data_IF_896615424722
#
_entry.id   IF_896615424722
#
_cell.length_a   1.000
_cell.length_b   1.000
_cell.length_c   1.000
_cell.angle_alpha   90.00
_cell.angle_beta   90.00
_cell.angle_gamma   90.00
#
_symmetry.space_group_name_H-M   'P 1'
#
loop_
_entity.id
_entity.type
_entity.pdbx_description
1 polymer ?
#
# COMPACT_ATOMS: atom_id res chain seq x y z
N UNK A 1 1.24 3.85 -18.05
CA UNK A 1 0.71 3.02 -16.88
C UNK A 1 1.97 2.00 -16.55
N UNK A 2 1.42 0.92 -16.02
CA UNK A 2 2.54 -0.35 -15.70
C UNK A 2 3.00 -1.15 -16.87
N UNK A 3 2.06 -0.99 -18.57
CA UNK A 3 2.62 -1.86 -19.10
C UNK A 3 3.74 -1.17 -20.18
N UNK A 4 4.48 -0.42 -20.00
CA UNK A 4 5.51 -0.02 -20.45
C UNK A 4 6.55 -0.28 -19.84
N UNK A 5 6.87 -0.42 -18.42
CA UNK A 5 7.78 -0.32 -17.31
C UNK A 5 8.67 -1.97 -18.02
N UNK A 6 7.38 -2.35 -18.05
CA UNK A 6 7.72 -4.32 -17.90
C UNK A 6 8.70 -4.44 -19.18
N UNK A 7 8.68 -3.63 -20.09
CA UNK A 7 9.58 -4.69 -21.73
C UNK A 7 10.84 -4.13 -21.32
N UNK A 8 11.26 -3.42 -20.24
CA UNK A 8 12.86 -3.02 -20.00
C UNK A 8 13.35 -3.22 -18.96
N UNK A 9 12.67 -4.47 -18.00
CA UNK A 9 12.72 -5.30 -16.93
C UNK A 9 13.75 -6.74 -17.28
N UNK A 10 14.99 -7.13 -17.21
CA UNK A 10 15.64 -8.14 -17.36
C UNK A 10 15.13 -9.19 -16.05
N UNK A 11 13.84 -9.96 -16.71
CA UNK A 11 12.81 -11.15 -15.74
C UNK A 11 13.97 -12.36 -15.82
N UNK A 12 14.82 -12.43 -15.05
CA UNK A 12 15.34 -13.56 -15.01
C UNK A 12 15.39 -14.11 -13.22
N UNK A 13 15.38 -13.05 -12.74
CA UNK A 13 15.29 -13.45 -11.38
C UNK A 13 14.35 -14.43 -11.16
N UNK A 14 14.47 -15.63 -9.86
CA UNK A 14 13.99 -16.62 -9.86
C UNK A 14 13.67 -16.22 -7.76
N UNK A 15 12.53 -17.05 -7.58
CA UNK A 15 12.46 -17.29 -6.36
C UNK A 15 13.04 -18.41 -5.27
N UNK A 16 13.04 -18.29 -4.63
CA UNK A 16 13.63 -19.17 -3.27
C UNK A 16 12.77 -20.38 -3.72
N UNK A 17 13.27 -21.42 -4.14
CA UNK A 17 12.68 -23.11 -3.95
C UNK A 17 11.81 -23.40 -3.06
N UNK A 18 11.54 -22.80 -1.49
CA UNK A 18 10.12 -23.74 -0.63
C UNK A 18 9.02 -22.46 -1.13
N UNK A 19 9.07 -21.64 -1.91
CA UNK A 19 8.02 -20.64 -2.80
C UNK A 19 6.93 -20.93 -3.65
N UNK A 20 5.91 -21.05 -3.10
CA UNK A 20 4.62 -21.13 -4.16
C UNK A 20 4.35 -20.63 -5.11
N UNK A 21 4.95 -20.76 -6.54
CA UNK A 21 4.23 -19.47 -7.89
C UNK A 21 2.91 -20.46 -7.93
N UNK A 22 1.84 -19.30 -8.14
CA UNK A 22 0.44 -19.95 -9.13
C UNK A 22 0.55 -18.93 -10.25
N UNK A 23 -0.34 -19.56 -11.47
CA UNK A 23 0.27 -18.89 -12.82
C UNK A 23 1.94 -18.26 -12.89
N UNK A 24 2.55 -19.15 -12.96
CA UNK A 24 4.17 -18.61 -12.26
C UNK A 24 4.57 -17.86 -13.80
N UNK A 25 4.06 -18.38 -15.39
CA UNK A 25 4.31 -17.58 -16.42
C UNK A 25 3.52 -16.05 -16.52
N UNK A 26 2.82 -15.93 -15.51
CA UNK A 26 2.50 -14.21 -14.92
C UNK A 26 2.99 -13.47 -13.88
N UNK A 27 4.52 -14.10 -13.47
CA UNK A 27 5.29 -13.39 -12.05
C UNK A 27 6.66 -13.00 -12.73
N UNK A 28 7.01 -11.96 -13.01
CA UNK A 28 8.15 -11.39 -13.90
C UNK A 28 9.01 -10.83 -12.56
N UNK A 29 9.98 -11.54 -12.18
CA UNK A 29 11.36 -11.28 -11.61
C UNK A 29 12.05 -10.85 -11.62
N UNK A 30 12.61 -9.55 -11.37
CA UNK A 30 14.13 -8.61 -11.97
C UNK A 30 15.29 -9.39 -11.84
N UNK A 31 16.25 -10.17 -12.30
CA UNK A 31 17.46 -10.34 -12.04
C UNK A 31 18.02 -10.24 -10.60
N UNK A 32 17.72 -8.69 -9.79
CA UNK A 32 18.55 -8.60 -8.66
C UNK A 32 17.84 -8.31 -7.98
N UNK A 33 15.88 -8.74 -7.56
CA UNK A 33 15.04 -8.73 -6.85
C UNK A 33 15.14 -10.35 -6.18
N UNK A 34 15.06 -10.18 -4.94
CA UNK A 34 15.10 -11.63 -3.92
C UNK A 34 13.23 -11.22 -3.52
N UNK A 35 12.49 -13.06 -4.00
CA UNK A 35 12.06 -13.56 -3.39
C UNK A 35 12.06 -14.35 -1.83
N UNK A 36 12.03 -14.65 -0.81
CA UNK A 36 12.43 -15.00 0.42
C UNK A 36 11.71 -16.21 0.55
N UNK A 37 12.53 -17.34 1.36
CA UNK A 37 11.52 -18.60 1.81
C UNK A 37 9.91 -18.64 1.97
N UNK A 38 9.15 -19.76 1.32
CA UNK A 38 8.04 -19.89 2.19
C UNK A 38 6.99 -18.37 1.37
N UNK A 39 7.50 -17.52 0.66
CA UNK A 39 6.17 -16.47 0.12
C UNK A 39 5.68 -17.35 -1.16
N UNK A 40 4.34 -17.09 -1.11
CA UNK A 40 3.38 -17.54 -1.90
C UNK A 40 2.77 -16.13 -3.34
N UNK A 41 3.44 -16.33 -4.17
CA UNK A 41 2.96 -15.05 -5.13
C UNK A 41 1.67 -15.78 -5.96
N UNK A 42 0.99 -15.25 -5.87
CA UNK A 42 -0.66 -15.68 -6.91
C UNK A 42 -1.01 -14.50 -8.05
N UNK A 43 -0.75 -15.14 -9.35
CA UNK A 43 -0.62 -14.08 -10.16
C UNK A 43 -1.89 -14.69 -10.85
N UNK A 44 -2.85 -15.43 -10.36
CA UNK A 44 -4.78 -15.36 -10.77
C UNK A 44 -5.29 -14.43 -11.27
N UNK A 45 -5.11 -14.09 -10.57
CA UNK A 45 -6.14 -12.17 -10.96
C UNK A 45 -5.08 -11.30 -11.67
N UNK A 46 -3.99 -11.22 -11.69
CA UNK A 46 -3.13 -10.66 -12.13
C UNK A 46 -1.68 -10.25 -12.63
N UNK A 47 -0.89 -10.31 -12.92
CA UNK A 47 0.78 -10.14 -12.86
C UNK A 47 0.99 -9.42 -11.76
N UNK A 48 2.15 -10.27 -11.36
CA UNK A 48 2.97 -9.57 -10.52
C UNK A 48 4.38 -9.31 -10.65
N UNK A 49 4.51 -8.26 -10.69
CA UNK A 49 6.26 -7.77 -10.76
C UNK A 49 7.00 -7.32 -9.83
N UNK A 50 8.35 -7.91 -10.17
CA UNK A 50 8.79 -7.64 -8.51
C UNK A 50 10.25 -6.80 -9.02
N UNK A 51 10.63 -5.79 -9.16
CA UNK A 51 11.32 -4.80 -9.73
C UNK A 51 12.81 -5.20 -9.41
N UNK A 52 13.83 -4.13 -9.62
CA UNK A 52 15.14 -4.11 -9.31
C UNK A 52 15.09 -3.89 -7.94
N UNK A 53 16.29 -4.60 -7.28
CA UNK A 53 16.59 -4.72 -5.60
C UNK A 53 15.42 -4.76 -4.84
N UNK A 54 14.20 -5.56 -5.04
CA UNK A 54 13.40 -5.67 -4.31
C UNK A 54 13.30 -6.46 -3.22
N UNK A 55 12.79 -6.79 -2.30
CA UNK A 55 12.65 -7.79 -1.68
C UNK A 55 11.58 -8.23 -0.93
N UNK A 56 10.69 -9.60 -1.38
CA UNK A 56 9.62 -9.87 -0.73
C UNK A 56 10.01 -10.90 -0.10
N UNK A 57 10.16 -10.86 1.42
CA UNK A 57 10.73 -11.40 2.63
C UNK A 57 9.95 -12.38 3.33
N UNK A 58 10.23 -13.68 4.02
CA UNK A 58 9.95 -14.82 4.60
C UNK A 58 8.46 -14.58 4.55
N UNK A 59 7.60 -15.67 3.69
CA UNK A 59 6.28 -15.95 4.47
C UNK A 59 5.65 -15.11 3.71
N UNK A 60 5.98 -13.99 2.96
CA UNK A 60 4.82 -13.09 2.41
C UNK A 60 3.83 -13.23 1.47
N UNK A 61 2.46 -13.28 1.21
CA UNK A 61 1.66 -13.46 0.65
C UNK A 61 1.26 -12.15 -0.64
N UNK A 62 1.64 -12.30 -1.93
CA UNK A 62 1.15 -10.95 -2.94
C UNK A 62 0.64 -12.26 -3.77
N UNK A 63 -0.67 -10.93 -3.97
CA UNK A 63 -1.65 -11.74 -5.05
C UNK A 63 -1.91 -10.59 -5.96
N UNK A 64 -1.60 -11.19 -7.49
CA UNK A 64 -2.01 -10.16 -8.42
C UNK A 64 -2.99 -9.27 -8.64
N UNK A 65 -3.13 -8.38 -9.22
CA UNK A 65 -2.17 -7.70 -10.20
C UNK A 65 -1.36 -6.85 -8.85
N UNK A 66 0.09 -7.16 -8.88
CA UNK A 66 1.08 -6.56 -8.11
C UNK A 66 2.07 -5.54 -8.89
N UNK A 67 2.10 -4.89 -8.16
CA UNK A 67 3.71 -4.07 -8.93
C UNK A 67 4.78 -3.82 -7.40
N UNK A 68 5.79 -4.29 -7.16
CA UNK A 68 6.64 -4.02 -6.16
C UNK A 68 7.40 -3.23 -6.78
N UNK A 69 8.04 -2.02 -6.53
CA UNK A 69 8.85 -1.30 -7.10
C UNK A 69 10.10 -0.98 -6.26
N UNK A 70 10.72 -0.58 -7.49
CA UNK A 70 12.83 -0.74 -6.67
C UNK A 70 13.10 -0.38 -5.64
N UNK A 71 14.17 -1.09 -5.00
CA UNK A 71 14.34 -0.77 -3.94
C UNK A 71 13.47 -1.38 -3.03
N UNK A 72 12.39 -1.80 -2.82
CA UNK A 72 11.08 -1.79 -2.23
C UNK A 72 11.16 -2.93 -1.31
N UNK A 73 10.77 -3.00 -0.33
CA UNK A 73 11.03 -4.37 1.21
C UNK A 73 9.26 -4.40 1.47
N UNK A 74 8.66 -5.56 0.83
CA UNK A 74 7.19 -6.27 1.56
C UNK A 74 7.90 -7.16 2.41
N UNK A 75 7.53 -6.77 3.87
CA UNK A 75 8.17 -7.50 4.85
C UNK A 75 7.86 -8.96 5.64
N UNK A 76 8.53 -9.81 6.34
CA UNK A 76 7.99 -11.00 6.99
C UNK A 76 6.45 -10.83 7.00
N UNK A 77 6.02 -12.21 6.02
CA UNK A 77 4.17 -12.62 6.76
C UNK A 77 3.30 -11.49 6.10
N UNK A 78 3.93 -10.33 5.46
CA UNK A 78 2.68 -9.29 4.55
C UNK A 78 1.81 -10.24 3.92
N UNK A 79 0.73 -8.97 3.42
CA UNK A 79 -0.15 -9.54 2.55
C UNK A 79 -0.45 -8.43 1.98
N UNK A 80 -0.03 -8.63 0.60
CA UNK A 80 -0.52 -7.93 -0.40
C UNK A 80 -1.51 -7.97 -1.63
N UNK A 81 -2.49 -7.50 -2.21
CA UNK A 81 -3.25 -8.08 -2.81
C UNK A 81 -3.58 -6.68 -3.84
N UNK A 82 -3.50 -6.44 -4.79
CA UNK A 82 -3.77 -5.63 -6.35
C UNK A 82 -3.20 -4.45 -5.67
N UNK A 83 -1.86 -4.70 -5.75
CA UNK A 83 -1.39 -2.79 -5.13
C UNK A 83 -0.08 -3.03 -6.39
N UNK A 84 0.11 -1.72 -5.75
CA UNK A 84 1.38 -0.90 -6.84
C UNK A 84 2.31 -0.25 -5.22
N UNK A 85 3.25 -0.97 -5.70
CA UNK A 85 4.25 -0.29 -4.33
C UNK A 85 5.09 0.78 -5.36
N UNK A 86 5.49 1.80 -5.43
CA UNK A 86 6.30 2.87 -5.81
C UNK A 86 8.10 2.34 -5.34
N UNK A 87 8.78 2.89 -5.61
CA UNK A 87 9.76 2.61 -5.47
C UNK A 87 10.33 2.65 -3.88
N UNK A 88 11.43 2.57 -3.22
CA UNK A 88 12.02 2.66 -1.95
C UNK A 88 11.10 2.53 -0.61
N UNK A 89 10.09 1.69 -0.68
CA UNK A 89 8.63 1.70 0.15
C UNK A 89 9.28 0.35 1.09
N UNK A 90 8.58 0.26 2.43
CA UNK A 90 8.63 -0.98 2.93
C UNK A 90 7.30 -1.26 3.51
N UNK A 91 6.77 -2.29 3.49
CA UNK A 91 5.00 -2.34 3.07
C UNK A 91 5.19 -4.01 4.49
N UNK A 92 4.77 -3.58 5.34
CA UNK A 92 4.46 -5.17 6.48
C UNK A 92 2.42 -4.36 6.63
N UNK A 93 2.09 -6.10 7.48
CA UNK A 93 0.72 -6.34 7.77
C UNK A 93 0.05 -6.15 6.06
N UNK A 94 -1.43 -5.74 6.07
CA UNK A 94 -2.22 -6.06 5.04
C UNK A 94 -2.58 -4.45 4.36
N UNK A 95 -2.48 -4.56 2.82
CA UNK A 95 -2.76 -4.26 2.13
C UNK A 95 -3.30 -4.46 1.10
N UNK A 96 -4.64 -3.84 0.78
CA UNK A 96 -5.26 -4.62 -0.72
C UNK A 96 -5.51 -3.10 -1.74
N UNK A 97 -5.74 -3.58 -2.66
CA UNK A 97 -6.30 -2.21 -3.44
C UNK A 97 -5.51 -0.69 -3.55
N UNK A 98 -4.34 -0.94 -3.30
CA UNK A 98 -3.57 0.49 -2.75
C UNK A 98 -2.35 0.68 -3.31
N UNK A 99 -2.51 2.06 -4.02
CA UNK A 99 -0.88 2.63 -4.53
C UNK A 99 0.05 3.03 -3.32
N UNK A 100 0.56 2.88 -3.06
CA UNK A 100 2.06 3.72 -2.37
C UNK A 100 2.95 4.61 -3.67
N UNK A 101 3.01 5.17 -3.33
CA UNK A 101 3.72 6.97 -4.48
C UNK A 101 5.23 6.38 -4.40
N UNK A 102 5.79 6.06 -3.48
CA UNK A 102 7.23 5.80 -3.38
C UNK A 102 7.51 6.30 -1.73
N UNK A 103 8.62 6.24 -1.54
CA UNK A 103 9.94 6.29 -0.27
C UNK A 103 8.96 6.25 0.93
N UNK A 104 8.05 5.44 1.00
CA UNK A 104 6.67 4.97 2.24
C UNK A 104 6.82 4.65 3.03
N UNK A 105 6.40 3.99 4.03
CA UNK A 105 6.95 3.24 4.97
C UNK A 105 5.44 2.81 5.92
N UNK A 106 5.40 1.54 5.87
CA UNK A 106 3.86 0.86 6.53
C UNK A 106 4.75 -0.49 7.11
N UNK A 107 5.40 -0.54 8.26
CA UNK A 107 6.46 -1.71 8.40
C UNK A 107 5.71 -2.60 8.90
N UNK A 108 4.80 -2.22 9.97
CA UNK A 108 4.16 -2.88 10.91
C UNK A 108 2.84 -3.54 10.46
N UNK A 109 2.03 -3.94 11.47
CA UNK A 109 0.74 -4.77 11.06
C UNK A 109 -0.38 -3.65 11.09
N UNK A 110 -1.38 -4.02 10.60
CA UNK A 110 -2.88 -3.02 9.94
C UNK A 110 -3.02 -3.09 8.84
N UNK A 111 -4.16 -2.74 8.51
CA UNK A 111 -4.71 -3.29 7.29
C UNK A 111 -5.10 -1.20 6.88
N UNK A 112 -4.62 -1.28 5.44
CA UNK A 112 -5.06 -0.18 4.34
C UNK A 112 -5.43 -0.88 2.96
N UNK A 113 -6.33 -0.40 2.73
CA UNK A 113 -7.71 -0.89 1.80
C UNK A 113 -7.88 0.14 1.03
N UNK A 114 -8.11 0.25 -0.28
CA UNK A 114 -8.92 1.07 -1.31
C UNK A 114 -8.03 2.67 -1.15
N UNK A 115 -7.40 2.60 -1.24
CA UNK A 115 -6.05 3.81 -0.64
C UNK A 115 -5.29 4.28 -1.42
N UNK A 116 -4.55 5.92 -1.50
CA UNK A 116 -3.47 5.90 -2.18
C UNK A 116 -2.54 7.26 -0.91
N UNK A 117 -1.51 6.88 -1.10
CA UNK A 117 -0.36 7.09 -0.13
C UNK A 117 0.60 8.06 -0.95
N UNK A 118 0.99 8.81 -0.68
CA UNK A 118 1.76 9.58 -1.10
C UNK A 118 3.38 9.31 -0.85
N UNK A 119 4.15 10.29 -1.27
CA UNK A 119 5.71 9.91 -0.63
C UNK A 119 5.98 10.17 0.37
N UNK A 120 6.88 9.94 0.56
CA UNK A 120 7.34 9.95 2.72
C UNK A 120 6.67 9.95 3.35
N UNK A 121 5.79 9.33 3.31
CA UNK A 121 4.49 8.79 4.40
C UNK A 121 5.02 8.05 5.52
N UNK A 122 4.63 7.92 6.75
CA UNK A 122 4.96 7.34 7.38
C UNK A 122 4.07 6.97 8.31
N UNK A 123 3.84 5.34 8.04
CA UNK A 123 1.92 5.10 8.54
C UNK A 123 2.98 4.04 10.36
N UNK A 124 2.23 4.65 11.43
CA UNK A 124 2.80 4.14 12.61
C UNK A 124 2.30 2.89 12.65
N UNK A 125 2.53 2.09 13.69
CA UNK A 125 2.18 0.35 13.97
C UNK A 125 1.20 0.50 13.97
N UNK A 126 0.59 -0.60 13.68
CA UNK A 126 -1.65 -0.55 13.69
C UNK A 126 -2.07 0.73 13.10
N UNK A 127 -1.38 1.24 12.35
CA UNK A 127 -2.55 1.79 11.37
C UNK A 127 -3.47 1.40 10.92
N UNK A 128 -4.39 1.50 10.92
CA UNK A 128 -6.16 1.14 10.09
C UNK A 128 -6.54 1.95 9.27
N UNK A 129 -7.14 1.66 8.53
CA UNK A 129 -8.00 2.35 7.66
C UNK A 129 -9.21 1.58 7.25
N UNK A 130 -10.82 2.26 7.26
CA UNK A 130 -12.00 1.62 7.09
C UNK A 130 -12.03 2.11 5.70
N UNK A 131 -12.86 0.83 4.33
CA UNK A 131 -12.67 1.61 3.43
C UNK A 131 -14.18 0.87 3.00
N UNK A 132 -15.17 0.77 3.94
CA UNK A 132 -16.42 0.31 3.51
C UNK A 132 -17.36 0.44 4.39
N UNK A 133 -18.41 1.23 4.53
CA UNK A 133 -19.26 2.25 5.35
C UNK A 133 -20.38 0.83 5.87
N UNK A 134 -20.59 0.56 6.93
CA UNK A 134 -21.70 -0.44 7.82
C UNK A 134 -22.67 0.04 6.91
N UNK A 135 -23.13 0.48 6.62
CA UNK A 135 -24.20 0.22 5.95
C UNK A 135 -24.85 0.65 4.19
N UNK A 136 -23.38 0.18 3.63
CA UNK A 136 -23.06 0.16 2.53
C UNK A 136 -23.15 1.07 0.95
N UNK A 137 -23.52 2.10 1.75
CA UNK A 137 -23.84 3.22 0.94
C UNK A 137 -22.33 3.29 0.43
N UNK A 138 -22.86 4.80 -0.78
CA UNK A 138 -21.19 4.90 -1.50
C UNK A 138 -20.47 5.69 -0.42
N UNK A 139 -19.44 5.81 -0.73
CA UNK A 139 -17.81 6.93 -0.10
C UNK A 139 -18.11 7.98 -0.94
N UNK A 140 -18.13 9.05 0.31
CA UNK A 140 -17.20 10.81 -0.43
C UNK A 140 -16.46 10.81 0.11
N UNK A 141 -15.74 11.32 -1.13
CA UNK A 141 -14.10 12.15 -0.07
C UNK A 141 -14.23 13.08 -0.71
N UNK A 142 -13.98 14.08 0.13
CA UNK A 142 -13.62 16.15 0.04
C UNK A 142 -12.30 16.14 -0.32
N UNK A 143 -11.82 16.54 -1.86
CA UNK A 143 -11.12 16.83 -2.07
C UNK A 143 -11.03 18.51 -2.32
N UNK A 144 -10.24 19.37 -1.26
CA UNK A 144 -10.68 21.07 -1.60
C UNK A 144 -12.01 21.05 -0.91
N UNK A 145 -12.78 21.74 -1.92
CA UNK A 145 -13.78 22.36 -1.98
C UNK A 145 -15.02 21.46 -2.84
N UNK A 146 -14.41 20.35 -3.05
CA UNK A 146 -15.49 19.05 -3.88
C UNK A 146 -15.71 18.22 -3.23
N UNK A 147 -16.87 17.91 -3.06
CA UNK A 147 -17.23 16.24 -2.94
C UNK A 147 -17.02 15.22 -3.69
N UNK A 148 -16.45 14.08 -4.11
CA UNK A 148 -16.42 13.08 -4.82
C UNK A 148 -16.91 12.07 -4.68
N UNK A 149 -18.04 11.13 -5.56
CA UNK A 149 -18.11 9.87 -5.18
C UNK A 149 -17.35 8.88 -5.42
N UNK A 150 -16.92 7.90 -4.14
CA UNK A 150 -15.58 7.14 -4.45
C UNK A 150 -16.46 5.71 -5.04
N UNK A 151 -17.18 5.51 -4.90
CA UNK A 151 -17.98 4.16 -4.61
C UNK A 151 -18.41 3.47 -3.71
N UNK A 152 -18.76 2.33 -3.45
CA UNK A 152 -18.54 1.83 -1.94
C UNK A 152 -17.34 1.51 -1.77
N UNK A 153 -16.13 1.07 -2.27
CA UNK A 153 -15.18 1.12 -1.64
C UNK A 153 -14.06 1.82 -1.48
N UNK A 154 -13.83 2.42 -0.81
CA UNK A 154 -12.88 3.84 -0.80
C UNK A 154 -12.32 3.86 0.77
N UNK A 155 -10.68 4.13 1.02
CA UNK A 155 -10.09 4.22 1.87
C UNK A 155 -9.87 5.72 2.49
N UNK A 156 -8.24 5.66 2.24
CA UNK A 156 -7.85 7.04 2.64
C UNK A 156 -6.70 7.91 1.13
N UNK A 157 -7.11 9.42 0.90
CA UNK A 157 -5.85 9.49 0.33
C UNK A 157 -5.28 10.32 1.35
N UNK A 158 -3.64 9.80 1.67
CA UNK A 158 -2.71 10.40 2.29
C UNK A 158 -1.70 11.11 1.40
N UNK A 159 -1.87 12.40 1.81
CA UNK A 159 -0.32 13.90 0.90
C UNK A 159 0.89 13.12 1.61
N UNK A 160 1.90 13.88 0.60
CA UNK A 160 3.16 13.32 0.75
C UNK A 160 3.73 14.13 2.42
N UNK A 161 4.81 13.39 2.95
CA UNK A 161 5.21 13.79 3.75
C UNK A 161 4.32 13.87 5.17
N UNK A 162 3.29 13.09 5.02
CA UNK A 162 2.21 12.85 6.26
C UNK A 162 2.80 11.75 7.27
N UNK A 163 2.59 11.89 8.73
CA UNK A 163 3.03 10.50 9.45
C UNK A 163 1.95 10.31 10.35
N UNK A 164 1.39 9.45 10.27
CA UNK A 164 0.78 9.04 11.52
C UNK A 164 1.21 8.11 12.96
N UNK A 165 0.95 8.17 13.97
CA UNK A 165 1.00 7.87 15.14
C UNK A 165 0.55 6.46 14.93
N UNK A 166 1.15 5.85 16.12
CA UNK A 166 0.68 4.14 16.68
C UNK A 166 -0.89 4.10 16.86
N UNK A 167 -1.47 3.36 16.17
CA UNK A 167 -2.75 2.65 16.42
C UNK A 167 -3.66 4.20 15.54
N UNK A 168 -3.57 4.62 14.92
CA UNK A 168 -4.23 5.67 14.60
C UNK A 168 -5.03 5.02 13.59
N UNK A 169 -6.72 5.13 13.80
CA UNK A 169 -7.96 4.83 13.39
C UNK A 169 -8.27 5.66 11.77
N UNK A 170 -8.33 5.68 10.70
CA UNK A 170 -8.80 6.12 9.53
C UNK A 170 -9.89 5.91 9.23
N UNK A 171 -10.88 6.71 9.05
CA UNK A 171 -12.46 6.67 8.38
C UNK A 171 -12.41 6.23 6.87
N UNK A 172 -13.47 6.18 6.42
CA UNK A 172 -13.70 5.71 4.86
C UNK A 172 -13.60 6.81 4.35
N UNK A 173 -13.01 6.96 3.38
CA UNK A 173 -13.14 8.40 2.53
C UNK A 173 -12.39 9.39 3.23
N UNK A 174 -11.36 9.45 4.02
CA UNK A 174 -10.41 10.22 4.28
C UNK A 174 -9.53 10.96 4.01
N UNK A 175 -9.59 12.26 3.10
CA UNK A 175 -8.75 12.89 2.99
C UNK A 175 -7.60 13.18 3.80
N UNK A 176 -6.49 13.03 3.78
CA UNK A 176 -5.24 13.55 5.18
C UNK A 176 -4.32 14.66 3.60
N UNK A 177 -4.24 15.83 3.97
CA UNK A 177 -3.15 16.71 3.39
C UNK A 177 -1.83 16.54 3.40
N UNK A 178 -1.13 17.54 2.60
CA UNK A 178 0.21 17.29 2.73
C UNK A 178 1.19 17.91 4.26
N UNK A 179 2.16 16.91 4.63
CA UNK A 179 3.09 17.67 5.77
C UNK A 179 2.42 17.49 6.79
N UNK A 180 1.49 16.25 6.73
CA UNK A 180 0.69 16.45 8.28
C UNK A 180 1.14 15.55 9.48
N UNK A 181 0.88 15.57 10.86
CA UNK A 181 1.41 14.65 11.61
C UNK A 181 0.28 13.99 12.70
N UNK A 182 -0.19 13.47 12.32
CA UNK A 182 -1.30 12.70 12.98
C UNK A 182 -1.50 11.69 13.60
N UNK A 183 -1.99 12.20 15.01
CA UNK A 183 -1.72 11.43 16.36
C UNK A 183 -2.99 11.49 17.21
N UNK A 184 -3.58 10.94 18.48
CA UNK A 184 -4.85 11.34 19.70
C UNK A 184 -5.42 9.82 18.94
N UNK A 185 -6.52 9.97 19.90
CA UNK A 185 -7.10 8.13 20.43
C UNK A 185 -8.77 8.58 18.92
N UNK A 186 -9.23 7.50 19.13
CA UNK A 186 -10.53 7.23 18.32
C UNK A 186 -10.19 7.56 16.62
N UNK A 187 -11.51 7.40 16.24
CA UNK A 187 -11.34 8.00 14.43
C UNK A 187 -10.81 9.40 14.03
N UNK A 188 -10.58 9.54 13.33
CA UNK A 188 -9.84 10.55 12.68
C UNK A 188 -10.94 11.14 12.13
N UNK A 189 -10.61 12.90 11.55
CA UNK A 189 -11.54 13.75 10.93
C UNK A 189 -11.47 13.11 9.32
N UNK A 190 -12.69 12.88 8.73
CA UNK A 190 -12.67 12.78 7.17
C UNK A 190 -11.90 13.85 6.45
N UNK A 191 -11.30 15.04 6.62
CA UNK A 191 -10.88 16.10 6.07
C UNK A 191 -10.07 16.62 6.65
N UNK A 192 -8.72 16.41 7.09
CA UNK A 192 -7.22 17.00 7.52
C UNK A 192 -6.91 17.61 6.34
N UNK A 193 -7.10 19.22 6.78
CA UNK A 193 -5.70 19.98 5.55
C UNK A 193 -4.15 20.04 5.82
N UNK A 194 -3.91 19.95 4.94
CA UNK A 194 -2.07 20.37 4.77
C UNK A 194 -1.48 20.96 6.07
N UNK A 195 -0.78 20.48 6.63
CA UNK A 195 0.58 20.54 7.68
C UNK A 195 -0.11 21.04 8.70
N UNK A 196 -1.49 20.33 8.93
CA UNK A 196 -2.20 19.67 10.55
C UNK A 196 -1.43 18.77 11.20
N UNK A 197 -1.42 19.74 13.15
CA UNK A 197 -0.65 18.83 13.63
C UNK A 197 -1.67 18.47 14.78
N UNK A 198 -1.70 16.61 15.55
CA UNK A 198 -2.59 16.24 16.16
C UNK A 198 -4.10 15.86 15.64
N UNK A 199 -4.73 15.00 16.21
CA UNK A 199 -6.34 14.17 16.18
C UNK A 199 -6.70 15.58 15.45
N UNK A 200 -7.07 16.86 15.88
CA UNK A 200 -8.03 18.43 15.90
C UNK A 200 -7.94 18.92 14.59
N UNK A 201 -6.20 18.88 14.03
CA UNK A 201 -5.75 19.82 13.15
C UNK A 201 -5.49 21.68 13.15
N UNK A 202 -5.19 21.72 14.57
CA UNK A 202 -4.08 22.51 15.21
C UNK A 202 -3.12 23.46 14.19
#
# INVERSE_FOLDING_TARGET
GFGEDIYDLDCKGSAHESCILINNDRVHISNSAVVSAGSILDATDGDIIIDDNALVDIGALVKGPAYIGKNSIVNPGAKLKDVAIGPFCKIGGEVEHTTFHGFSNKQHDGYIGNSYIGEWVNLGANTNNSDLKNNYSNVRIRIGDNEVDAGMFAGCLIGDFTKTGISTMINTGTYIGLGCNIFGGGFQKKYIPSFSWGADGE
#
